data_IF_044253996325
#
_entry.id   IF_044253996325
#
_cell.length_a   1.000
_cell.length_b   1.000
_cell.length_c   1.000
_cell.angle_alpha   90.00
_cell.angle_beta   90.00
_cell.angle_gamma   90.00
#
_symmetry.space_group_name_H-M   'P 1'
#
loop_
_entity.id
_entity.type
_entity.pdbx_description
1 polymer ?
#
# COMPACT_ATOMS: atom_id res chain seq x y z
N UNK A 1 -22.18 5.49 -17.44
CA UNK A 1 -21.47 5.77 -16.62
C UNK A 1 -21.56 5.15 -15.07
N UNK A 2 -22.77 5.10 -14.46
CA UNK A 2 -22.76 4.53 -13.36
C UNK A 2 -22.19 3.33 -12.61
N UNK A 3 -22.95 2.34 -13.44
CA UNK A 3 -22.44 1.31 -14.06
C UNK A 3 -21.24 0.24 -14.20
N UNK A 4 -20.50 1.50 -14.94
CA UNK A 4 -18.89 0.98 -14.85
C UNK A 4 -17.95 1.46 -14.17
N UNK A 5 -18.77 2.08 -13.07
CA UNK A 5 -18.07 2.12 -11.53
C UNK A 5 -18.16 0.99 -10.36
N UNK A 6 -18.94 -0.15 -10.85
CA UNK A 6 -19.27 -1.14 -10.05
C UNK A 6 -18.69 -2.39 -11.63
N UNK A 7 -17.10 -2.32 -11.41
CA UNK A 7 -16.38 -2.81 -11.99
C UNK A 7 -15.94 -4.41 -10.78
N UNK A 8 -15.60 -5.60 -11.27
CA UNK A 8 -15.01 -6.10 -10.68
C UNK A 8 -13.56 -5.34 -10.32
N UNK A 9 -12.80 -4.49 -11.01
CA UNK A 9 -11.52 -4.02 -10.71
C UNK A 9 -11.76 -3.18 -9.15
N UNK A 10 -12.75 -2.85 -8.93
CA UNK A 10 -13.37 -1.35 -8.00
C UNK A 10 -13.48 -2.36 -6.63
N UNK A 11 -14.16 -3.22 -7.16
CA UNK A 11 -14.19 -4.52 -5.72
C UNK A 11 -12.82 -5.06 -5.08
N UNK A 12 -12.40 -5.92 -5.64
CA UNK A 12 -10.55 -6.55 -6.05
C UNK A 12 -9.81 -5.47 -5.51
N UNK A 13 -9.33 -4.25 -6.09
CA UNK A 13 -8.46 -3.40 -5.69
C UNK A 13 -8.77 -3.03 -4.56
N UNK A 14 -10.33 -2.91 -4.30
CA UNK A 14 -10.67 -1.61 -3.10
C UNK A 14 -10.25 -2.80 -1.65
N UNK A 15 -10.74 -4.34 -2.11
CA UNK A 15 -10.69 -4.87 -0.76
C UNK A 15 -9.37 -5.19 -0.39
N UNK A 16 -8.42 -5.91 -1.94
CA UNK A 16 -6.75 -5.52 -1.26
C UNK A 16 -6.21 -4.33 -0.53
N UNK A 17 -6.32 -3.39 -0.99
CA UNK A 17 -6.23 -2.01 -0.99
C UNK A 17 -6.46 -2.33 1.00
N UNK A 18 -7.83 -1.88 0.71
CA UNK A 18 -8.13 -1.71 2.97
C UNK A 18 -7.71 -2.94 3.49
N UNK A 19 -7.63 -4.07 2.93
CA UNK A 19 -6.72 -5.57 3.48
C UNK A 19 -5.27 -5.28 4.05
N UNK A 20 -4.73 -4.19 3.24
CA UNK A 20 -3.24 -3.96 3.25
C UNK A 20 -3.23 -2.93 4.20
N UNK A 21 -4.23 -1.86 4.59
CA UNK A 21 -4.19 -0.94 5.57
C UNK A 21 -4.18 -1.70 6.79
N UNK A 22 -5.49 -2.53 6.93
CA UNK A 22 -5.74 -3.51 7.90
C UNK A 22 -4.26 -3.75 8.40
N UNK A 23 -3.55 -4.54 7.68
CA UNK A 23 -2.28 -5.76 7.83
C UNK A 23 -1.23 -4.22 9.10
N UNK A 24 -1.15 -3.37 8.46
CA UNK A 24 -0.08 -2.15 8.92
C UNK A 24 -0.88 -1.33 10.09
N UNK A 25 -1.90 -1.17 9.95
CA UNK A 25 -2.48 -0.24 11.34
C UNK A 25 -2.69 -1.34 12.24
N UNK A 26 -2.91 -2.69 12.27
CA UNK A 26 -3.74 -3.04 13.18
C UNK A 26 -4.99 -3.61 13.03
N UNK A 27 -5.34 -4.59 13.31
CA UNK A 27 -7.44 -5.23 13.01
C UNK A 27 -7.68 -4.15 13.79
N UNK A 28 -7.71 -4.17 15.18
CA UNK A 28 -8.21 -3.24 16.53
C UNK A 28 -8.52 -1.60 15.93
N UNK A 29 -7.24 -0.92 15.41
CA UNK A 29 -7.32 0.28 15.18
C UNK A 29 -8.19 0.59 13.66
N UNK A 30 -7.92 -0.46 12.93
CA UNK A 30 -8.77 -0.48 11.63
C UNK A 30 -10.66 -0.14 11.67
N UNK A 31 -10.79 -1.42 12.74
CA UNK A 31 -12.39 -1.11 13.11
C UNK A 31 -12.64 -0.22 14.21
N UNK A 32 -11.88 0.03 14.90
CA UNK A 32 -12.15 1.21 15.43
C UNK A 32 -12.46 2.54 14.44
N UNK A 33 -11.47 2.50 13.69
CA UNK A 33 -11.66 3.93 12.93
C UNK A 33 -12.64 3.78 12.00
N UNK A 34 -13.27 2.78 11.74
CA UNK A 34 -14.33 2.20 10.42
C UNK A 34 -15.58 2.79 11.53
N UNK A 35 -15.85 2.28 12.77
CA UNK A 35 -17.18 2.36 13.51
C UNK A 35 -17.04 4.14 14.04
N UNK A 36 -15.87 5.03 14.41
CA UNK A 36 -16.05 6.27 14.40
C UNK A 36 -16.22 6.99 13.01
N UNK A 37 -16.25 6.18 11.66
CA UNK A 37 -16.52 6.95 10.83
C UNK A 37 -17.88 6.88 10.05
N UNK A 38 -18.28 5.77 10.60
CA UNK A 38 -20.10 5.62 10.09
C UNK A 38 -20.64 5.95 11.37
N UNK A 39 -20.19 6.05 12.58
CA UNK A 39 -21.26 7.23 13.65
C UNK A 39 -21.13 8.48 13.24
N UNK A 40 -20.01 8.66 12.83
CA UNK A 40 -19.74 10.44 12.42
C UNK A 40 -20.49 10.86 11.33
N UNK A 41 -20.52 9.91 10.24
CA UNK A 41 -21.06 10.40 8.65
C UNK A 41 -22.70 9.64 8.70
N UNK A 42 -23.63 9.05 9.43
CA UNK A 42 -24.43 8.47 9.80
C UNK A 42 -25.62 9.18 9.44
N UNK A 43 -26.54 8.61 8.09
CA UNK A 43 -27.92 9.80 7.87
C UNK A 43 -26.75 11.04 6.94
N UNK A 44 -25.55 11.20 6.26
CA UNK A 44 -25.36 12.04 5.85
C UNK A 44 -24.37 11.51 4.67
N UNK A 45 -23.89 12.24 4.03
CA UNK A 45 -22.83 12.13 2.34
C UNK A 45 -21.46 12.05 2.95
N UNK A 46 -20.39 11.11 2.59
CA UNK A 46 -19.25 11.35 2.73
C UNK A 46 -18.02 11.53 1.91
N UNK A 47 -16.75 11.62 1.54
CA UNK A 47 -15.93 11.57 0.78
C UNK A 47 -14.57 10.87 1.67
N UNK A 48 -13.84 10.44 0.19
CA UNK A 48 -12.84 9.98 0.44
C UNK A 48 -11.66 10.55 1.40
N UNK A 49 -11.72 11.80 0.84
CA UNK A 49 -10.87 12.59 2.36
C UNK A 49 -11.60 12.51 3.67
N UNK A 50 -12.45 12.83 3.62
CA UNK A 50 -12.89 12.86 5.33
C UNK A 50 -12.95 11.10 6.06
N UNK A 51 -12.93 10.33 4.84
CA UNK A 51 -12.85 8.78 5.48
C UNK A 51 -11.33 8.50 6.06
N UNK A 52 -10.18 8.84 5.07
CA UNK A 52 -8.65 9.21 5.63
C UNK A 52 -8.35 9.69 6.91
N UNK A 53 -9.52 10.98 7.16
CA UNK A 53 -9.39 12.01 8.07
C UNK A 53 -9.39 10.85 9.24
N UNK A 54 -10.70 10.46 9.42
CA UNK A 54 -10.95 9.99 10.45
C UNK A 54 -9.82 8.31 11.17
N UNK A 55 -9.26 8.21 9.88
CA UNK A 55 -8.37 6.71 9.82
C UNK A 55 -6.91 7.20 10.75
N UNK A 56 -6.64 8.59 9.86
CA UNK A 56 -5.50 8.91 10.68
C UNK A 56 -5.73 9.44 12.12
N UNK A 57 -6.83 10.52 12.58
CA UNK A 57 -7.13 10.69 14.02
C UNK A 57 -6.90 9.10 14.60
N UNK A 58 -8.10 7.87 14.40
CA UNK A 58 -8.20 6.70 15.36
C UNK A 58 -6.97 5.96 14.99
N UNK A 59 -5.52 6.69 14.09
CA UNK A 59 -4.32 5.77 14.12
C UNK A 59 -3.41 6.70 15.12
N UNK A 60 -3.61 7.31 15.63
CA UNK A 60 -2.94 8.44 16.62
C UNK A 60 -2.36 9.49 15.93
N UNK A 61 -2.25 9.81 14.35
CA UNK A 61 -1.46 10.46 13.71
C UNK A 61 0.01 9.82 13.23
N UNK A 62 0.07 8.03 13.84
CA UNK A 62 1.01 7.52 12.95
C UNK A 62 1.53 7.37 11.93
N UNK A 63 0.65 6.98 11.04
CA UNK A 63 0.75 7.96 9.40
C UNK A 63 -0.50 8.58 8.79
N UNK A 64 0.23 9.05 7.99
CA UNK A 64 -0.42 9.86 7.19
C UNK A 64 -0.85 8.86 5.72
N UNK A 65 -2.30 9.10 6.54
CA UNK A 65 -3.29 7.66 5.62
C UNK A 65 -3.96 8.48 4.87
N UNK A 66 -4.02 9.48 4.10
CA UNK A 66 -4.30 10.25 2.81
C UNK A 66 -2.98 10.49 2.01
N UNK A 67 -1.88 10.44 2.51
CA UNK A 67 -1.04 10.24 1.24
C UNK A 67 -0.58 8.90 1.45
N UNK A 68 -0.86 7.84 1.78
CA UNK A 68 -0.74 6.94 1.55
C UNK A 68 -1.81 6.48 0.71
N UNK A 69 -2.88 6.71 1.14
CA UNK A 69 -4.28 5.65 0.63
C UNK A 69 -4.11 6.43 -0.98
N UNK A 70 -4.07 7.69 -1.03
CA UNK A 70 -4.58 8.50 -2.17
C UNK A 70 -3.28 7.71 -3.48
N UNK A 71 -1.85 7.18 -3.26
CA UNK A 71 -1.39 6.80 -4.30
C UNK A 71 -1.71 5.15 -4.78
N UNK A 72 -2.53 4.53 -3.49
CA UNK A 72 -3.46 3.35 -4.03
C UNK A 72 -4.66 3.59 -4.61
N UNK A 73 -5.54 4.81 -4.80
CA UNK A 73 -6.80 4.36 -4.80
C UNK A 73 -6.78 5.60 -6.23
N UNK A 74 -5.58 6.58 -6.27
CA UNK A 74 -6.15 8.09 -7.41
C UNK A 74 -5.17 7.83 -8.69
N UNK A 75 -4.77 6.53 -8.77
CA UNK A 75 -3.82 6.09 -10.09
C UNK A 75 -4.20 4.70 -10.45
N UNK A 76 -4.46 4.57 -11.73
CA UNK A 76 -4.03 2.97 -12.17
C UNK A 76 -3.21 1.98 -11.99
N UNK A 77 -3.16 1.12 -12.00
CA UNK A 77 -2.17 0.24 -11.69
C UNK A 77 -1.85 -0.37 -10.17
N UNK A 78 -0.57 -0.98 -10.29
CA UNK A 78 -0.21 -1.66 -8.79
C UNK A 78 1.51 -1.31 -8.98
N UNK A 79 2.02 -1.27 -7.91
CA UNK A 79 3.70 -1.81 -8.22
C UNK A 79 4.52 -3.17 -8.35
N UNK A 80 4.94 -3.38 -8.94
CA UNK A 80 6.38 -4.53 -8.61
C UNK A 80 7.06 -3.85 -8.23
N UNK A 81 7.46 -4.83 -7.06
CA UNK A 81 8.64 -4.90 -6.04
C UNK A 81 9.65 -6.08 -6.33
N UNK A 82 11.11 -4.90 -6.79
CA UNK A 82 12.03 -6.26 -6.95
C UNK A 82 13.01 -5.56 -5.71
N UNK A 83 13.79 -7.02 -5.64
CA UNK A 83 15.13 -7.09 -4.59
C UNK A 83 16.28 -6.76 -5.02
N UNK A 84 16.93 -6.13 -4.92
CA UNK A 84 18.57 -5.85 -5.32
C UNK A 84 19.30 -6.41 -4.26
N UNK A 85 20.48 -7.29 -4.76
CA UNK A 85 21.42 -7.68 -4.04
C UNK A 85 22.45 -6.78 -3.61
N UNK A 86 22.60 -5.77 -2.45
CA UNK A 86 23.98 -4.82 -2.27
C UNK A 86 24.63 -5.41 -0.99
N UNK A 87 25.63 -5.73 -0.84
CA UNK A 87 26.78 -6.11 0.39
C UNK A 87 25.72 -6.55 1.27
N UNK A 88 25.77 -6.16 2.09
CA UNK A 88 25.00 -6.42 3.60
C UNK A 88 23.52 -5.87 3.54
N UNK A 89 23.21 -5.91 2.49
CA UNK A 89 21.17 -5.16 2.48
C UNK A 89 20.52 -5.73 0.92
N UNK A 90 19.58 -5.77 1.32
CA UNK A 90 18.71 -5.88 -0.09
C UNK A 90 17.93 -4.44 -0.02
N UNK A 91 18.23 -3.95 -1.36
CA UNK A 91 17.60 -3.04 -1.58
C UNK A 91 16.62 -2.99 -2.46
N UNK A 92 15.30 -2.28 -1.80
CA UNK A 92 13.61 -2.89 -2.69
C UNK A 92 13.99 -1.66 -3.66
N UNK A 93 13.34 -1.96 -4.43
CA UNK A 93 12.72 -0.49 -5.78
C UNK A 93 11.35 -1.32 -6.58
N UNK A 94 10.86 0.06 -6.67
CA UNK A 94 9.20 0.02 -7.54
C UNK A 94 9.38 0.37 -8.22
N UNK A 95 8.33 -0.57 -9.54
CA UNK A 95 8.30 0.20 -10.70
C UNK A 95 6.33 -0.15 -10.80
N UNK A 96 5.88 0.75 -11.83
CA UNK A 96 4.52 0.08 -12.48
C UNK A 96 4.30 -1.25 -12.66
N UNK A 97 3.49 -2.66 -12.22
CA UNK A 97 3.46 -3.75 -12.99
C UNK A 97 3.11 -3.22 -14.72
N UNK A 98 3.83 -3.99 -15.63
CA UNK A 98 2.75 -3.73 -16.54
C UNK A 98 2.79 -5.38 -17.19
N UNK A 99 2.15 -6.14 -17.78
CA UNK A 99 1.28 -7.33 -18.33
C UNK A 99 2.49 -7.66 -19.60
N UNK A 100 2.57 -6.60 -20.60
CA UNK A 100 3.89 -6.43 -21.06
C UNK A 100 4.98 -5.59 -21.23
N UNK A 101 5.76 -7.04 -20.87
CA UNK A 101 7.13 -6.49 -20.31
C UNK A 101 8.02 -5.84 -21.30
N UNK A 102 7.81 -5.59 -22.45
CA UNK A 102 7.96 -4.53 -23.38
C UNK A 102 7.82 -3.39 -23.48
N UNK A 103 7.04 -2.87 -22.37
CA UNK A 103 6.42 -1.97 -22.60
C UNK A 103 7.22 -0.88 -21.53
N UNK A 104 8.36 0.01 -22.03
CA UNK A 104 8.91 0.41 -21.19
C UNK A 104 8.18 1.83 -19.81
N UNK A 105 7.23 2.23 -20.54
CA UNK A 105 6.75 3.51 -20.32
C UNK A 105 5.23 3.13 -19.82
N UNK A 106 4.35 3.80 -19.06
CA UNK A 106 2.92 4.42 -18.85
C UNK A 106 2.57 5.00 -19.57
N UNK A 107 2.23 5.39 -20.60
CA UNK A 107 1.31 6.35 -21.13
C UNK A 107 1.01 7.45 -20.06
N UNK A 108 1.74 8.82 -20.49
CA UNK A 108 1.18 9.83 -19.84
C UNK A 108 1.62 10.00 -18.36
N UNK A 109 2.95 9.57 -17.79
CA UNK A 109 3.55 8.76 -16.44
C UNK A 109 3.92 10.34 -15.87
N UNK A 110 3.99 11.33 -16.93
CA UNK A 110 4.42 12.73 -16.55
C UNK A 110 3.46 13.26 -15.97
N UNK A 111 2.24 13.05 -16.97
CA UNK A 111 0.90 13.88 -16.28
C UNK A 111 0.50 13.26 -14.84
N UNK A 112 0.67 12.20 -14.37
CA UNK A 112 0.67 11.41 -13.32
C UNK A 112 0.64 12.23 -12.07
N UNK A 113 0.14 12.83 -10.87
CA UNK A 113 0.36 13.76 -9.68
C UNK A 113 1.59 12.76 -8.78
N UNK A 114 1.50 11.14 -9.31
CA UNK A 114 1.93 10.31 -8.14
C UNK A 114 3.09 10.11 -8.77
N UNK A 115 3.46 10.26 -9.70
CA UNK A 115 4.70 9.78 -11.00
C UNK A 115 4.36 8.16 -11.35
N UNK A 116 3.44 7.39 -11.09
CA UNK A 116 3.13 6.03 -10.86
C UNK A 116 4.06 5.35 -9.77
N UNK A 117 4.12 6.21 -8.82
CA UNK A 117 4.89 5.26 -7.36
C UNK A 117 4.30 5.35 -5.99
N UNK A 118 4.51 4.67 -5.31
CA UNK A 118 3.01 4.44 -4.17
C UNK A 118 4.04 4.61 -2.94
N UNK A 119 3.24 4.43 -1.97
CA UNK A 119 3.82 4.98 -0.08
C UNK A 119 3.35 2.58 -0.27
N UNK A 120 4.60 1.93 -0.47
CA UNK A 120 4.44 0.35 0.08
C UNK A 120 4.41 0.36 1.26
N UNK A 121 3.44 -0.31 1.88
CA UNK A 121 4.31 -1.19 3.53
C UNK A 121 4.69 -2.38 3.00
N UNK A 122 6.03 -2.89 2.46
CA UNK A 122 6.25 -4.04 2.34
C UNK A 122 6.39 -4.74 3.21
N UNK A 123 5.58 -5.93 3.55
CA UNK A 123 5.94 -6.76 4.77
C UNK A 123 7.00 -8.00 3.96
N UNK A 124 7.47 -8.43 5.58
CA UNK A 124 9.17 -9.02 4.94
C UNK A 124 8.85 -10.53 6.20
N UNK A 125 9.35 -11.10 6.22
CA UNK A 125 10.06 -12.22 7.24
C UNK A 125 11.14 -12.86 6.42
N UNK A 126 12.13 -13.42 7.15
CA UNK A 126 13.51 -14.09 7.40
C UNK A 126 13.30 -15.30 7.97
N UNK A 127 13.96 -16.11 6.98
CA UNK A 127 14.76 -17.11 7.44
C UNK A 127 15.17 -17.11 9.40
N UNK A 128 16.06 -16.26 9.67
CA UNK A 128 16.14 -16.12 11.03
C UNK A 128 15.17 -15.94 11.50
N UNK A 129 13.70 -15.67 11.35
CA UNK A 129 12.79 -15.12 11.64
C UNK A 129 11.54 -15.49 11.09
N UNK A 130 11.21 -16.28 10.63
CA UNK A 130 9.87 -16.69 9.26
C UNK A 130 8.32 -16.34 9.95
N UNK A 131 8.55 -16.42 11.16
CA UNK A 131 7.11 -15.77 11.75
C UNK A 131 6.64 -14.38 11.83
N UNK A 132 7.89 -13.98 12.45
CA UNK A 132 8.14 -12.65 13.07
C UNK A 132 8.33 -11.22 11.48
N UNK A 133 6.80 -11.02 11.56
CA UNK A 133 6.56 -10.20 10.03
C UNK A 133 6.60 -9.15 10.27
N UNK A 134 7.38 -8.20 9.99
CA UNK A 134 8.08 -6.68 9.54
C UNK A 134 8.04 -6.02 8.32
N UNK A 135 7.54 -4.82 8.59
CA UNK A 135 7.06 -4.27 7.88
C UNK A 135 8.93 -3.04 7.34
N UNK A 136 8.78 -2.61 6.02
CA UNK A 136 9.99 -1.85 5.26
C UNK A 136 8.89 -0.69 4.59
N UNK A 137 9.26 0.06 5.01
CA UNK A 137 8.30 1.34 3.51
C UNK A 137 9.12 1.57 2.86
N UNK A 138 8.78 1.36 1.73
CA UNK A 138 8.77 2.50 0.22
C UNK A 138 8.40 3.95 0.36
N UNK A 139 8.91 4.57 0.73
CA UNK A 139 8.70 5.82 0.45
C UNK A 139 9.07 6.72 -0.86
N UNK A 140 7.90 5.82 -2.20
CA UNK A 140 7.70 6.22 -3.57
C UNK A 140 9.29 5.35 -4.31
N UNK A 141 10.09 5.72 -3.82
CA UNK A 141 11.56 5.22 -4.40
C UNK A 141 11.78 3.71 -4.03
N UNK A 142 12.61 3.67 -2.81
CA UNK A 142 13.44 2.74 -2.17
C UNK A 142 13.24 2.73 -0.77
N UNK A 143 13.64 1.17 -0.62
CA UNK A 143 13.84 1.37 0.81
C UNK A 143 14.83 -0.16 1.18
N UNK A 144 15.36 0.03 2.58
CA UNK A 144 16.68 -0.85 2.55
C UNK A 144 16.23 -2.10 3.54
N UNK A 145 16.16 -3.44 3.54
CA UNK A 145 16.24 -4.64 4.39
C UNK A 145 17.53 -5.33 4.73
N UNK A 146 18.05 -4.98 6.09
CA UNK A 146 19.33 -5.71 5.95
C UNK A 146 19.59 -6.86 6.17
N UNK A 147 20.55 -8.10 5.44
CA UNK A 147 20.39 -9.06 5.12
C UNK A 147 20.31 -9.90 6.42
N UNK A 148 19.39 -11.20 6.57
CA UNK A 148 19.65 -12.24 7.27
C UNK A 148 20.70 -12.74 7.46
N UNK A 149 21.13 -13.52 8.57
CA UNK A 149 22.65 -13.73 8.74
C UNK A 149 23.17 -15.02 7.78
N UNK A 150 21.90 -15.53 7.56
CA UNK A 150 21.97 -16.79 6.62
C UNK A 150 20.32 -16.93 6.25
N UNK A 151 20.48 -17.52 4.67
CA UNK A 151 19.14 -18.21 3.53
C UNK A 151 18.40 -17.01 3.21
N UNK A 152 16.85 -17.09 3.25
CA UNK A 152 15.97 -16.20 2.37
C UNK A 152 15.35 -15.34 3.01
N UNK A 153 14.83 -14.73 2.21
CA UNK A 153 14.18 -13.11 2.62
C UNK A 153 12.70 -13.78 1.36
N UNK A 154 11.22 -13.34 2.75
CA UNK A 154 10.09 -13.93 1.60
C UNK A 154 8.99 -12.14 1.62
N UNK A 155 8.79 -11.68 0.93
CA UNK A 155 8.29 -10.59 0.97
C UNK A 155 6.56 -10.52 0.37
N UNK A 156 6.12 -9.83 0.77
CA UNK A 156 4.53 -9.95 1.02
C UNK A 156 3.96 -11.06 2.38
N UNK A 157 4.17 -10.39 2.85
CA UNK A 157 3.97 -11.94 4.30
C UNK A 157 2.76 -11.46 4.64
N UNK A 158 1.75 -12.73 4.98
CA UNK A 158 0.21 -11.78 5.47
C UNK A 158 0.64 -12.92 6.85
#
# INVERSE_FOLDING_TARGET
EISQRFDSISYSKGMAVLRMMMDFAGEDNFKHALRLYIEKYKFKNADMGQLWAVFTEAFNNTYDIASIMDTWTRQMGYPVVTLEDVGDQFVLHQKVFLLDQNMHKVKNQEDNPFGYKWYIPFTYVTQDSPTNKKIAWLNKDTATIPKPVNGWLLGNFW
#
